data_IF_829792718786
#
_entry.id   IF_829792718786
#
_cell.length_a   1.000
_cell.length_b   1.000
_cell.length_c   1.000
_cell.angle_alpha   90.00
_cell.angle_beta   90.00
_cell.angle_gamma   90.00
#
_symmetry.space_group_name_H-M   'P 1'
#
loop_
_entity.id
_entity.type
_entity.pdbx_description
1 polymer ?
#
# COMPACT_ATOMS: atom_id res chain seq x y z
N UNK A 1 10.75 -6.50 -1.60
CA UNK A 1 11.75 -6.65 -0.45
C UNK A 1 12.97 -6.65 -1.31
N UNK A 2 14.01 -6.20 -0.48
CA UNK A 2 15.12 -6.02 -0.85
C UNK A 2 16.21 -7.40 -0.61
N UNK A 3 15.21 -8.16 0.22
CA UNK A 3 15.64 -9.48 0.66
C UNK A 3 17.42 -9.72 0.99
N UNK A 4 17.97 -10.76 1.23
CA UNK A 4 19.63 -10.52 1.32
C UNK A 4 20.48 -9.38 0.66
N UNK A 5 20.28 -9.31 -0.32
CA UNK A 5 20.63 -7.98 -1.10
C UNK A 5 21.66 -6.87 -0.23
N UNK A 6 20.90 -6.66 0.46
CA UNK A 6 21.33 -5.37 1.54
C UNK A 6 21.63 -5.43 3.13
N UNK A 7 22.06 -6.50 3.49
CA UNK A 7 22.64 -6.79 4.78
C UNK A 7 21.07 -7.50 5.51
N UNK A 8 21.06 -7.02 7.07
CA UNK A 8 20.08 -7.08 7.57
C UNK A 8 19.11 -6.50 7.74
N UNK A 9 17.92 -6.90 7.49
CA UNK A 9 16.48 -6.11 7.24
C UNK A 9 15.40 -5.88 8.41
N UNK A 10 16.07 -7.12 9.57
CA UNK A 10 14.93 -7.70 10.64
C UNK A 10 14.12 -6.64 11.45
N UNK A 11 15.21 -5.87 11.75
CA UNK A 11 14.28 -4.44 12.51
C UNK A 11 13.48 -4.01 11.64
N UNK A 12 14.10 -3.45 10.42
CA UNK A 12 13.18 -2.40 10.05
C UNK A 12 11.76 -3.56 9.28
N UNK A 13 11.76 -4.33 9.11
CA UNK A 13 11.01 -5.33 8.35
C UNK A 13 9.96 -5.70 9.64
N UNK A 14 10.03 -5.92 10.75
CA UNK A 14 9.55 -5.99 12.00
C UNK A 14 8.88 -4.80 12.65
N UNK A 15 9.61 -3.58 12.66
CA UNK A 15 9.09 -2.29 12.51
C UNK A 15 8.17 -1.85 12.06
N UNK A 16 8.39 -1.66 10.72
CA UNK A 16 7.10 -1.18 9.62
C UNK A 16 5.81 -2.66 9.52
N UNK A 17 6.57 -3.89 9.30
CA UNK A 17 5.07 -4.75 9.21
C UNK A 17 4.30 -4.73 10.53
N UNK A 18 4.64 -4.77 11.72
CA UNK A 18 3.97 -4.57 13.10
C UNK A 18 3.17 -3.18 13.38
N UNK A 19 3.52 -2.06 12.47
CA UNK A 19 2.74 -0.79 12.33
C UNK A 19 1.79 -0.89 11.64
N UNK A 20 2.14 -1.53 10.18
CA UNK A 20 1.04 -2.04 9.26
C UNK A 20 -0.30 -2.32 9.76
N UNK A 21 0.31 -4.11 10.49
CA UNK A 21 -0.69 -4.53 11.36
C UNK A 21 -1.27 -3.79 12.79
N UNK A 22 -0.91 -2.92 13.30
CA UNK A 22 -0.89 -2.05 14.43
C UNK A 22 -2.39 -1.42 13.90
N UNK A 23 -2.10 -0.36 11.93
CA UNK A 23 -3.18 0.36 11.44
C UNK A 23 -4.10 -0.23 10.94
N UNK A 24 -4.03 -1.81 10.23
CA UNK A 24 -5.10 -2.54 9.98
C UNK A 24 -6.10 -2.49 11.84
N UNK A 25 -5.05 -3.06 12.74
CA UNK A 25 -6.20 -3.19 13.80
C UNK A 25 -6.99 -1.76 14.57
N UNK A 26 -6.40 -0.27 14.36
CA UNK A 26 -7.36 0.49 14.31
C UNK A 26 -8.63 0.65 13.40
N UNK A 27 -8.10 0.93 11.88
CA UNK A 27 -9.24 0.72 10.76
C UNK A 27 -10.28 -0.24 11.35
N UNK A 28 -10.03 -1.63 11.86
CA UNK A 28 -10.73 -2.80 11.94
C UNK A 28 -11.77 -2.27 13.34
N UNK A 29 -11.26 -1.44 13.90
CA UNK A 29 -12.03 -1.17 15.31
C UNK A 29 -12.98 -0.24 15.19
N UNK A 30 -12.46 0.83 13.88
CA UNK A 30 -13.26 2.22 13.58
C UNK A 30 -14.57 0.95 12.76
N UNK A 31 -14.48 0.48 11.94
CA UNK A 31 -15.26 -0.15 11.55
C UNK A 31 -16.21 -1.37 12.03
N UNK A 32 -15.22 -1.61 13.13
CA UNK A 32 -16.57 -2.70 14.06
C UNK A 32 -17.26 -1.50 14.04
N UNK A 33 -17.84 -0.40 14.48
CA UNK A 33 -18.00 0.69 15.15
C UNK A 33 -19.02 1.10 13.94
N UNK A 34 -18.65 1.41 12.82
CA UNK A 34 -19.59 2.14 11.52
C UNK A 34 -19.43 1.48 10.53
N UNK A 35 -19.97 1.42 9.23
CA UNK A 35 -20.18 0.70 8.14
C UNK A 35 -18.92 1.47 7.27
N UNK A 36 -18.83 2.51 7.28
CA UNK A 36 -17.57 3.63 6.28
C UNK A 36 -16.48 4.07 7.54
N UNK A 37 -15.21 4.53 7.46
CA UNK A 37 -14.08 5.15 7.75
C UNK A 37 -14.98 6.42 8.69
N UNK A 38 -15.35 7.38 8.20
CA UNK A 38 -16.00 8.43 8.69
C UNK A 38 -17.00 8.46 9.03
N UNK A 39 -17.90 7.32 9.39
CA UNK A 39 -19.44 7.25 10.31
C UNK A 39 -20.04 6.16 9.18
N UNK A 40 -21.51 7.10 9.04
CA UNK A 40 -22.63 5.97 8.63
C UNK A 40 -22.63 6.22 7.13
N UNK A 41 -21.86 7.17 6.47
CA UNK A 41 -21.81 7.48 5.06
C UNK A 41 -19.89 7.30 4.27
N UNK A 42 -20.31 7.01 3.39
CA UNK A 42 -19.16 6.75 2.23
C UNK A 42 -18.58 8.24 1.92
N UNK A 43 -16.85 8.20 2.15
CA UNK A 43 -16.62 9.79 1.82
C UNK A 43 -15.21 9.77 1.64
N UNK A 44 -14.73 10.68 1.11
CA UNK A 44 -13.14 10.72 0.58
C UNK A 44 -12.02 10.17 1.66
N UNK A 45 -12.24 9.70 2.91
CA UNK A 45 -11.27 9.10 3.66
C UNK A 45 -11.21 7.98 3.17
N UNK A 46 -12.64 7.09 3.25
CA UNK A 46 -12.87 5.68 2.30
C UNK A 46 -11.99 5.54 0.99
N UNK A 47 -12.44 6.53 0.13
CA UNK A 47 -11.55 6.90 -1.22
C UNK A 47 -10.21 6.86 -1.49
N UNK A 48 -9.18 7.86 -0.19
CA UNK A 48 -8.24 7.70 0.36
C UNK A 48 -7.24 6.75 0.68
N UNK A 49 -8.23 5.94 1.44
CA UNK A 49 -7.43 4.75 2.18
C UNK A 49 -7.31 3.35 1.78
N UNK A 50 -8.87 2.71 1.02
CA UNK A 50 -8.42 1.85 0.24
C UNK A 50 -7.96 1.33 -1.06
N UNK A 51 -6.79 1.87 -1.56
CA UNK A 51 -6.25 1.79 -2.38
C UNK A 51 -4.85 1.49 -2.01
N UNK A 52 -4.39 2.10 -0.48
CA UNK A 52 -3.43 1.21 0.55
C UNK A 52 -4.13 -0.23 0.95
N UNK A 53 -4.96 -0.16 1.78
CA UNK A 53 -5.87 -1.32 2.33
C UNK A 53 -5.69 -2.75 1.32
N UNK A 54 -5.90 -2.67 0.06
CA UNK A 54 -6.13 -3.48 -0.88
C UNK A 54 -5.10 -4.66 -0.81
N UNK A 55 -3.84 -3.79 -0.32
CA UNK A 55 -2.46 -4.40 -0.89
C UNK A 55 -1.78 -5.10 0.49
N UNK A 56 -3.09 -5.35 0.93
CA UNK A 56 -2.60 -6.21 2.18
C UNK A 56 -1.43 -7.34 2.38
N UNK A 57 -1.61 -8.16 1.18
CA UNK A 57 -1.07 -9.62 1.07
C UNK A 57 0.40 -9.01 0.47
N UNK A 58 0.64 -8.18 -0.06
CA UNK A 58 1.97 -7.16 -0.55
C UNK A 58 2.21 -6.95 1.05
N UNK A 59 2.13 -6.52 1.76
CA UNK A 59 2.31 -5.79 2.31
C UNK A 59 2.67 -7.06 4.27
N UNK A 60 2.01 -8.49 3.85
CA UNK A 60 2.52 -9.24 4.91
C UNK A 60 1.64 -9.45 5.93
N UNK A 61 0.19 -9.17 5.55
CA UNK A 61 -0.80 -9.01 6.42
C UNK A 61 -1.30 -10.32 6.39
N UNK A 62 -2.19 -10.77 7.50
CA UNK A 62 -3.07 -11.71 7.48
C UNK A 62 -4.73 -11.26 7.01
N UNK A 63 -5.54 -10.75 6.23
CA UNK A 63 -6.70 -10.54 6.23
C UNK A 63 -7.76 -10.42 7.38
N UNK A 64 -7.74 -11.97 7.74
CA UNK A 64 -9.00 -12.76 8.30
C UNK A 64 -8.28 -12.49 9.74
N UNK A 65 -7.46 -11.67 10.33
CA UNK A 65 -7.41 -11.26 11.54
C UNK A 65 -8.28 -9.61 11.63
N UNK A 66 -8.66 -9.11 10.59
CA UNK A 66 -9.31 -8.10 10.59
C UNK A 66 -10.91 -8.33 9.71
N UNK A 67 -11.65 -8.73 10.29
CA UNK A 67 -12.69 -9.12 9.41
C UNK A 67 -13.24 -8.04 9.38
N UNK A 68 -13.52 -7.09 9.63
CA UNK A 68 -14.44 -5.50 9.60
C UNK A 68 -13.97 -4.54 8.45
N UNK A 69 -12.36 -4.85 8.49
CA UNK A 69 -11.25 -4.37 7.58
C UNK A 69 -12.17 -5.12 6.08
N UNK A 70 -11.77 -6.63 5.77
CA UNK A 70 -11.98 -7.46 5.00
C UNK A 70 -13.45 -7.01 4.40
N UNK A 71 -14.86 -7.23 5.12
CA UNK A 71 -15.62 -6.28 5.09
C UNK A 71 -15.99 -5.08 3.78
N UNK A 72 -15.00 -4.09 4.49
CA UNK A 72 -15.24 -3.15 3.73
C UNK A 72 -14.67 -2.96 2.68
N UNK A 73 -13.18 -3.44 2.86
CA UNK A 73 -12.39 -3.94 1.34
C UNK A 73 -13.08 -4.72 0.15
N UNK A 74 -14.13 -5.77 1.15
CA UNK A 74 -14.87 -6.40 -0.50
C UNK A 74 -16.21 -5.44 -1.00
N UNK A 75 -17.05 -5.37 0.19
CA UNK A 75 -18.04 -4.10 -0.06
C UNK A 75 -17.50 -2.47 -1.06
N UNK A 76 -16.52 -2.07 -0.89
CA UNK A 76 -15.86 -1.04 -2.06
C UNK A 76 -15.25 -1.39 -3.06
N UNK A 77 -14.91 -3.22 -2.69
CA UNK A 77 -14.79 -3.25 -4.32
C UNK A 77 -15.39 -3.61 -5.40
N UNK A 78 -16.71 -4.29 -4.63
CA UNK A 78 -17.95 -4.29 -6.14
C UNK A 78 -18.72 -2.61 -6.43
N UNK A 79 -18.31 -1.74 -5.78
CA UNK A 79 -18.54 -0.80 -6.45
C UNK A 79 -17.78 -0.48 -7.94
N UNK A 80 -18.72 -0.06 -8.90
CA UNK A 80 -18.45 0.40 -10.13
C UNK A 80 -17.38 1.39 -10.46
N UNK A 81 -17.33 2.43 -10.06
CA UNK A 81 -16.71 3.57 -9.72
C UNK A 81 -15.39 3.06 -8.99
N UNK A 82 -15.19 2.23 -8.35
CA UNK A 82 -13.82 2.13 -7.43
C UNK A 82 -12.98 1.05 -8.39
N UNK A 83 -13.90 0.14 -9.30
CA UNK A 83 -13.77 -0.23 -10.23
C UNK A 83 -12.43 0.60 -11.21
N UNK A 84 -13.44 1.22 -12.02
CA UNK A 84 -13.02 2.03 -12.83
C UNK A 84 -11.78 3.21 -12.37
N UNK A 85 -11.60 3.61 -10.77
CA UNK A 85 -10.76 4.23 -10.61
C UNK A 85 -9.78 3.11 -10.33
N UNK A 86 -9.35 2.22 -9.93
CA UNK A 86 -8.33 1.63 -9.26
C UNK A 86 -7.82 0.76 -10.63
N UNK A 87 -8.13 0.78 -12.12
CA UNK A 87 -8.15 0.23 -13.19
C UNK A 87 -7.22 1.36 -14.02
N UNK A 88 -7.76 2.71 -13.68
CA UNK A 88 -6.57 3.63 -14.05
C UNK A 88 -5.52 3.50 -13.68
N UNK A 89 -4.72 3.69 -14.92
CA UNK A 89 -2.63 3.62 -14.82
C UNK A 89 -2.28 2.75 -14.67
N UNK A 90 -3.07 1.64 -15.09
CA UNK A 90 -2.64 -0.35 -15.44
C UNK A 90 -1.48 0.01 -16.13
N UNK A 91 -1.58 0.59 -17.53
CA UNK A 91 -0.80 0.53 -17.94
C UNK A 91 0.72 0.89 -17.58
N UNK A 92 0.63 1.62 -16.78
CA UNK A 92 1.92 1.88 -15.79
C UNK A 92 2.70 1.02 -14.74
N UNK A 93 1.52 0.14 -14.53
CA UNK A 93 2.06 -0.87 -13.28
C UNK A 93 3.66 -1.29 -14.07
N UNK A 94 4.46 -1.14 -13.21
CA UNK A 94 5.73 -2.13 -13.19
C UNK A 94 6.34 -3.90 -12.80
N UNK A 95 6.31 -4.36 -13.94
CA UNK A 95 6.41 -6.04 -13.71
C UNK A 95 7.59 -5.87 -13.05
N UNK A 96 8.33 -5.80 -12.20
CA UNK A 96 10.09 -6.04 -11.64
C UNK A 96 10.20 -6.83 -11.56
N UNK A 97 9.52 -7.96 -11.20
CA UNK A 97 10.22 -9.52 -11.92
C UNK A 97 10.71 -10.00 -13.10
N UNK A 98 10.11 -9.37 -14.06
CA UNK A 98 10.37 -9.59 -15.41
C UNK A 98 10.90 -8.44 -16.32
N UNK A 99 11.51 -7.73 -15.57
CA UNK A 99 12.58 -6.87 -15.87
C UNK A 99 13.94 -6.95 -15.89
N UNK A 100 14.91 -6.87 -16.65
CA UNK A 100 16.14 -7.08 -16.66
C UNK A 100 16.91 -6.90 -15.29
N UNK A 101 18.39 -6.67 -15.08
CA UNK A 101 19.14 -6.77 -14.29
C UNK A 101 19.38 -5.02 -13.79
N UNK A 102 19.46 -4.63 -15.43
CA UNK A 102 20.08 -3.41 -16.17
C UNK A 102 18.78 -2.69 -15.69
N UNK A 103 17.63 -2.73 -15.84
CA UNK A 103 16.39 -1.90 -15.67
C UNK A 103 15.93 -1.71 -14.62
N UNK A 104 16.26 -3.09 -13.42
CA UNK A 104 15.84 -2.53 -12.13
C UNK A 104 16.74 -1.75 -11.32
N UNK A 105 18.31 -1.69 -11.74
CA UNK A 105 18.84 -1.45 -11.23
C UNK A 105 19.11 0.20 -11.60
N UNK A 106 18.70 0.33 -12.90
CA UNK A 106 18.46 2.04 -13.58
C UNK A 106 17.29 2.58 -12.66
N UNK A 107 15.63 1.77 -12.31
CA UNK A 107 14.55 2.28 -11.68
C UNK A 107 15.21 2.52 -10.32
N UNK A 108 15.87 1.65 -9.43
CA UNK A 108 16.47 1.49 -8.03
C UNK A 108 17.39 3.19 -8.07
N UNK A 109 18.36 3.43 -8.87
CA UNK A 109 18.71 4.27 -9.05
C UNK A 109 18.22 5.85 -8.92
N UNK A 110 16.77 5.65 -9.47
CA UNK A 110 16.08 7.06 -9.73
C UNK A 110 14.73 6.79 -8.73
N UNK A 111 14.79 6.07 -7.80
CA UNK A 111 13.65 5.94 -6.92
C UNK A 111 13.88 5.86 -5.62
N UNK A 112 15.43 5.41 -5.32
CA UNK A 112 15.27 5.33 -4.01
C UNK A 112 17.12 6.09 -3.92
N UNK A 113 17.29 6.47 -2.22
CA UNK A 113 18.62 7.17 -1.69
C UNK A 113 18.73 8.37 -2.92
N UNK A 114 17.87 8.59 -2.76
CA UNK A 114 18.01 10.30 -3.61
C UNK A 114 18.97 11.37 -3.07
N UNK A 115 19.79 12.02 -3.41
CA UNK A 115 20.43 13.17 -2.92
C UNK A 115 19.59 14.43 -3.41
N UNK A 116 19.56 15.41 -2.74
CA UNK A 116 19.62 16.77 -3.33
C UNK A 116 20.16 17.34 -4.35
N UNK A 117 19.99 17.53 -5.25
CA UNK A 117 20.87 18.32 -6.70
C UNK A 117 21.12 19.68 -5.76
N UNK A 118 22.22 19.79 -5.89
CA UNK A 118 22.56 21.66 -5.78
C UNK A 118 21.50 22.35 -6.95
N UNK A 119 21.32 23.59 -5.99
CA UNK A 119 20.38 24.59 -7.59
C UNK A 119 21.69 24.82 -8.48
N UNK A 120 21.08 25.09 -9.85
CA UNK A 120 21.75 25.67 -10.79
C UNK A 120 22.68 26.90 -10.82
N UNK A 121 23.51 26.89 -11.03
CA UNK A 121 24.42 28.05 -11.00
C UNK A 121 23.35 29.60 -12.06
N UNK A 122 24.31 30.48 -11.40
CA UNK A 122 22.84 31.79 -11.90
C UNK A 122 23.95 32.41 -13.33
#
# INVERSE_FOLDING_TARGET
RLKDRQGDQTYALNRFGDEVNRLFGVMNNQLYAHPYLAGDAYTIADMISYPWAVLWESQGQDINEFKHVKRWIDELGERPAVQKGMAVGSEFAMDLDNMSEEEQAKLRKLLYNQRARPAPDA
#
